data_IF_651588734534
#
_entry.id   IF_651588734534
#
_cell.length_a   1.000
_cell.length_b   1.000
_cell.length_c   1.000
_cell.angle_alpha   90.00
_cell.angle_beta   90.00
_cell.angle_gamma   90.00
#
_symmetry.space_group_name_H-M   'P 1'
#
loop_
_entity.id
_entity.type
_entity.pdbx_description
1 polymer ?
#
# COMPACT_ATOMS: atom_id res chain seq x y z
N UNK A 1 -17.41 -5.07 -9.50
CA UNK A 1 -16.37 -5.26 -8.85
C UNK A 1 -16.61 -5.39 -7.18
N UNK A 2 -16.37 -5.99 -5.99
CA UNK A 2 -16.86 -6.55 -5.26
C UNK A 2 -16.35 -5.39 -3.97
N UNK A 3 -17.22 -4.57 -3.49
CA UNK A 3 -17.37 -3.71 -2.75
C UNK A 3 -16.61 -3.62 -1.27
N UNK A 4 -17.72 -5.42 -1.02
CA UNK A 4 -16.98 -5.97 0.32
C UNK A 4 -16.64 -7.32 0.37
N UNK A 5 -16.51 -8.26 -0.48
CA UNK A 5 -16.04 -9.14 -0.63
C UNK A 5 -14.78 -9.68 -1.79
N UNK A 6 -14.44 -10.38 -1.15
CA UNK A 6 -13.39 -11.44 -2.55
C UNK A 6 -13.79 -13.10 -2.30
N UNK A 7 -13.05 -13.35 -3.01
CA UNK A 7 -13.88 -15.42 -3.40
C UNK A 7 -13.44 -15.95 -2.25
N UNK A 8 -14.26 -16.59 -1.91
CA UNK A 8 -13.71 -17.99 -0.68
C UNK A 8 -12.00 -18.23 -0.84
N UNK A 9 -11.63 -19.17 -0.36
CA UNK A 9 -10.30 -19.90 -0.45
C UNK A 9 -9.14 -18.54 -1.48
N UNK A 10 -9.17 -17.32 -1.28
CA UNK A 10 -8.69 -16.47 -2.10
C UNK A 10 -7.06 -15.89 -1.69
N UNK A 11 -6.82 -16.48 -0.73
CA UNK A 11 -5.16 -16.58 -0.07
C UNK A 11 -4.79 -17.99 -0.47
N UNK A 12 -5.55 -19.05 -0.74
CA UNK A 12 -4.60 -20.35 -1.60
C UNK A 12 -4.28 -20.39 -3.34
N UNK A 13 -5.74 -19.50 -3.84
CA UNK A 13 -5.27 -18.93 -4.90
C UNK A 13 -4.24 -18.15 -5.49
N UNK A 14 -4.02 -17.66 -4.22
CA UNK A 14 -2.20 -16.49 -4.54
C UNK A 14 -1.35 -16.81 -3.91
N UNK A 15 -1.40 -17.99 -2.83
CA UNK A 15 -0.13 -18.43 -2.16
C UNK A 15 0.69 -17.59 -1.54
N UNK A 16 1.39 -18.09 -1.07
CA UNK A 16 2.71 -17.18 0.23
C UNK A 16 3.16 -15.80 -1.10
N UNK A 17 4.13 -16.84 -1.90
CA UNK A 17 4.95 -16.43 -2.43
C UNK A 17 3.81 -14.89 -3.45
N UNK A 18 2.45 -15.52 -4.29
CA UNK A 18 2.00 -14.15 -4.26
C UNK A 18 1.67 -13.24 -3.28
N UNK A 19 1.54 -13.44 -1.99
CA UNK A 19 1.32 -12.14 -1.36
C UNK A 19 2.41 -11.90 -0.68
N UNK A 20 3.35 -12.41 -0.88
CA UNK A 20 5.32 -11.68 -0.44
C UNK A 20 5.42 -10.71 -1.94
N UNK A 21 5.16 -10.80 -3.11
CA UNK A 21 5.23 -10.15 -3.87
C UNK A 21 4.62 -9.15 -4.29
N UNK A 22 3.07 -9.51 -3.88
CA UNK A 22 2.33 -8.03 -4.07
C UNK A 22 2.97 -7.52 -2.67
N UNK A 23 3.29 -7.71 -1.58
CA UNK A 23 3.69 -6.65 -0.45
C UNK A 23 5.05 -6.30 -0.49
N UNK A 24 6.02 -6.69 -1.01
CA UNK A 24 7.00 -6.15 -1.83
C UNK A 24 6.82 -5.06 -3.23
N UNK A 25 6.24 -5.45 -3.88
CA UNK A 25 5.72 -4.31 -5.12
C UNK A 25 5.13 -2.44 -4.26
N UNK A 26 3.96 -3.29 -3.03
CA UNK A 26 3.37 -2.45 -2.65
C UNK A 26 4.49 -1.69 -1.51
N UNK A 27 5.43 -2.03 -1.22
CA UNK A 27 6.66 -1.63 -0.43
C UNK A 27 7.56 -0.48 -1.14
N UNK A 28 7.96 -1.15 -2.29
CA UNK A 28 8.74 -0.61 -3.18
C UNK A 28 8.07 0.68 -4.15
N UNK A 29 7.23 0.46 -4.16
CA UNK A 29 6.45 1.35 -5.45
C UNK A 29 6.46 3.06 -4.90
N UNK A 30 6.51 3.61 -3.67
CA UNK A 30 6.87 4.59 -2.97
C UNK A 30 8.10 5.07 -3.67
N UNK A 31 9.00 4.15 -3.27
CA UNK A 31 10.58 4.70 -3.89
C UNK A 31 10.81 4.38 -5.19
N UNK A 32 10.18 3.79 -5.91
CA UNK A 32 10.32 3.49 -7.61
C UNK A 32 9.59 5.05 -8.17
N UNK A 33 8.18 5.67 -7.20
CA UNK A 33 7.66 6.97 -7.87
C UNK A 33 8.93 8.03 -7.77
N UNK A 34 9.34 7.83 -6.20
CA UNK A 34 10.30 9.00 -6.07
C UNK A 34 11.53 9.04 -6.62
N UNK A 35 12.38 7.84 -6.96
CA UNK A 35 13.19 8.15 -7.70
C UNK A 35 13.15 8.74 -9.72
N UNK A 36 12.13 8.11 -10.08
CA UNK A 36 11.52 9.01 -10.80
C UNK A 36 10.90 10.62 -10.90
N UNK A 37 10.50 10.91 -9.63
CA UNK A 37 10.55 12.41 -9.22
C UNK A 37 11.87 13.09 -9.22
N UNK A 38 12.85 12.37 -8.45
CA UNK A 38 13.96 12.89 -8.30
C UNK A 38 14.65 13.13 -9.63
N UNK A 39 14.94 12.59 -10.65
CA UNK A 39 15.14 12.41 -12.06
C UNK A 39 14.77 13.53 -12.93
N UNK A 40 13.16 13.70 -12.32
CA UNK A 40 12.61 14.80 -12.68
C UNK A 40 12.84 16.21 -12.54
N UNK A 41 13.08 15.80 -11.24
CA UNK A 41 13.55 16.96 -10.41
C UNK A 41 14.99 17.47 -11.06
N UNK A 42 16.18 16.09 -11.17
CA UNK A 42 17.26 17.13 -11.69
C UNK A 42 16.96 17.31 -12.78
N UNK A 43 16.58 16.50 -14.06
CA UNK A 43 16.35 16.95 -15.35
C UNK A 43 15.79 18.50 -15.62
N UNK A 44 14.94 19.21 -14.59
CA UNK A 44 14.20 20.50 -14.44
C UNK A 44 14.65 21.44 -13.85
N UNK A 45 15.94 20.96 -12.98
CA UNK A 45 16.53 21.81 -11.84
C UNK A 45 15.68 22.70 -10.73
N UNK A 46 14.66 21.59 -10.80
CA UNK A 46 13.41 21.97 -9.68
C UNK A 46 14.05 22.93 -8.37
N UNK A 47 15.49 22.69 -7.80
CA UNK A 47 15.85 22.91 -6.60
C UNK A 47 16.34 24.73 -6.95
N UNK A 48 16.07 24.90 -7.58
CA UNK A 48 16.88 26.32 -8.34
C UNK A 48 15.45 27.10 -8.52
N UNK A 49 14.18 26.47 -7.96
CA UNK A 49 12.88 27.31 -8.49
C UNK A 49 12.43 27.94 -7.10
N UNK A 50 13.50 28.18 -5.95
CA UNK A 50 13.23 28.43 -4.13
C UNK A 50 12.64 27.54 -3.33
N UNK A 51 11.53 28.40 -2.49
CA UNK A 51 10.55 27.47 -1.49
C UNK A 51 9.66 26.19 -1.85
N UNK A 52 9.56 26.21 -3.01
CA UNK A 52 8.32 25.33 -3.62
C UNK A 52 9.08 24.67 -4.21
N UNK A 53 10.43 24.35 -5.25
CA UNK A 53 11.63 23.55 -5.61
C UNK A 53 12.13 22.67 -3.93
N UNK A 54 12.15 23.22 -2.71
CA UNK A 54 12.77 22.60 -1.92
C UNK A 54 11.63 22.04 -1.18
N UNK A 55 10.45 22.05 -1.52
CA UNK A 55 9.11 21.55 -0.58
C UNK A 55 9.23 20.08 -1.61
N UNK A 56 9.31 20.53 -2.72
CA UNK A 56 8.68 19.24 -3.88
C UNK A 56 10.01 18.01 -3.56
N UNK A 57 11.47 18.60 -3.24
CA UNK A 57 12.61 18.16 -3.16
C UNK A 57 12.32 16.73 -1.82
N UNK A 58 11.76 17.67 -0.66
CA UNK A 58 11.55 17.04 0.85
C UNK A 58 10.41 16.43 0.79
N UNK A 59 9.43 16.24 -0.17
CA UNK A 59 8.00 15.25 -0.19
C UNK A 59 8.87 14.05 -1.24
N UNK A 60 9.73 14.42 -1.97
CA UNK A 60 10.26 13.39 -2.66
C UNK A 60 11.01 12.18 -1.67
N UNK A 61 11.96 13.19 -1.13
CA UNK A 61 13.01 12.39 0.23
C UNK A 61 12.05 11.20 0.63
N UNK A 62 11.32 12.07 1.49
CA UNK A 62 10.27 11.58 2.46
C UNK A 62 9.59 9.78 1.28
N UNK A 63 9.10 10.09 0.42
CA UNK A 63 8.62 9.12 -0.27
C UNK A 63 9.61 8.19 -0.68
N UNK A 64 11.30 8.46 -0.51
CA UNK A 64 11.95 7.57 -0.76
C UNK A 64 12.52 6.61 0.39
N UNK A 65 12.08 7.55 1.34
CA UNK A 65 12.80 6.86 2.72
C UNK A 65 11.22 6.04 3.36
N UNK A 66 9.74 6.26 2.48
CA UNK A 66 8.66 5.24 3.20
C UNK A 66 8.83 4.02 3.17
N UNK A 67 9.60 3.12 2.78
CA UNK A 67 10.09 2.01 2.49
C UNK A 67 10.37 1.64 4.12
N UNK A 68 11.29 2.14 4.68
CA UNK A 68 11.99 1.84 6.49
C UNK A 68 10.46 2.65 7.09
N UNK A 69 9.36 2.97 6.82
CA UNK A 69 8.78 4.12 7.46
C UNK A 69 7.04 3.06 7.78
N UNK A 70 6.94 2.37 6.66
CA UNK A 70 5.75 1.24 6.24
C UNK A 70 6.03 -0.37 6.53
N UNK A 71 7.32 -0.95 6.51
CA UNK A 71 7.35 -2.00 7.09
C UNK A 71 6.55 -2.57 8.54
N UNK A 72 6.81 -1.69 9.42
CA UNK A 72 6.15 -2.69 10.80
C UNK A 72 4.20 -2.71 10.54
N UNK A 73 3.74 -1.46 9.63
CA UNK A 73 2.47 -1.53 9.16
C UNK A 73 1.87 -3.00 8.12
N UNK A 74 3.05 -3.08 7.29
CA UNK A 74 3.18 -4.01 6.09
C UNK A 74 3.15 -5.46 7.06
N UNK A 75 4.42 -5.88 8.02
CA UNK A 75 4.34 -6.61 8.48
C UNK A 75 3.50 -7.34 9.47
N UNK A 76 2.69 -6.12 9.90
CA UNK A 76 1.28 -6.42 10.93
C UNK A 76 0.18 -7.21 10.25
N UNK A 77 0.11 -5.75 8.87
CA UNK A 77 -1.39 -6.13 7.88
C UNK A 77 -1.10 -7.34 7.01
N UNK A 78 0.01 -7.72 6.96
CA UNK A 78 0.54 -9.56 5.97
C UNK A 78 -0.59 -10.41 6.41
N UNK A 79 -0.17 -11.34 7.69
CA UNK A 79 -1.25 -12.52 8.40
C UNK A 79 -2.93 -11.44 8.24
N UNK A 80 -3.17 -10.73 8.94
CA UNK A 80 -4.58 -10.17 8.70
C UNK A 80 -5.13 -9.68 7.24
N UNK A 81 -4.42 -9.61 6.30
CA UNK A 81 -4.98 -9.73 5.06
C UNK A 81 -5.41 -11.43 4.05
N UNK A 82 -3.98 -12.19 4.67
CA UNK A 82 -3.92 -13.33 4.54
C UNK A 82 -5.85 -14.09 4.72
N UNK A 83 -5.82 -13.62 6.08
CA UNK A 83 -7.13 -14.25 7.12
C UNK A 83 -8.03 -13.79 6.34
N UNK A 84 -8.15 -12.62 5.88
CA UNK A 84 -9.48 -12.20 5.37
C UNK A 84 -9.75 -12.53 3.63
N UNK A 85 -8.95 -12.41 2.71
CA UNK A 85 -8.79 -13.04 1.45
C UNK A 85 -9.16 -14.86 1.82
N UNK A 86 -8.95 -15.22 2.49
CA UNK A 86 -9.06 -16.76 3.40
C UNK A 86 -10.38 -16.98 3.26
N UNK A 87 -11.29 -16.07 3.95
CA UNK A 87 -12.65 -15.49 4.49
C UNK A 87 -13.17 -15.23 3.35
N UNK A 88 -12.59 -14.59 2.08
CA UNK A 88 -13.33 -14.33 1.64
C UNK A 88 -14.00 -12.34 1.32
N UNK A 89 -13.63 -11.83 2.56
CA UNK A 89 -13.71 -10.72 2.76
C UNK A 89 -12.57 -9.54 2.94
N UNK A 90 -11.73 -9.69 1.62
CA UNK A 90 -11.00 -8.70 0.99
C UNK A 90 -11.74 -7.90 0.07
N UNK A 91 -12.56 -7.23 0.23
CA UNK A 91 -12.94 -6.42 -0.74
C UNK A 91 -12.06 -5.11 -0.82
N UNK A 92 -12.53 -3.80 -1.04
CA UNK A 92 -12.51 -2.55 -1.10
C UNK A 92 -12.99 -1.70 0.60
N UNK A 93 -13.96 -1.82 1.31
CA UNK A 93 -14.26 -1.14 2.13
C UNK A 93 -13.29 -1.77 3.08
N UNK A 94 -12.80 -3.83 3.72
CA UNK A 94 -12.49 -4.04 3.99
C UNK A 94 -11.38 -3.81 4.17
N UNK A 95 -10.45 -3.57 2.98
CA UNK A 95 -8.96 -2.79 2.98
C UNK A 95 -8.96 -1.53 3.66
N UNK A 96 -9.67 -0.57 2.89
CA UNK A 96 -9.59 0.30 3.43
C UNK A 96 -9.59 0.47 5.00
N UNK A 97 -10.78 0.17 5.68
CA UNK A 97 -10.84 -0.67 7.35
C UNK A 97 -9.58 -0.74 7.65
N UNK A 98 -8.81 -1.61 6.97
CA UNK A 98 -7.72 -2.26 7.52
C UNK A 98 -6.33 -1.17 7.57
N UNK A 99 -6.59 -0.70 6.43
CA UNK A 99 -5.69 0.39 5.97
C UNK A 99 -5.97 1.80 7.15
N UNK A 100 -6.79 1.83 7.71
CA UNK A 100 -7.39 3.06 8.47
C UNK A 100 -6.63 2.85 10.30
N UNK A 101 -6.90 1.19 10.26
CA UNK A 101 -6.65 0.59 11.35
C UNK A 101 -5.33 0.45 11.70
N UNK A 102 -4.22 -0.48 10.68
CA UNK A 102 -2.79 -0.83 11.12
C UNK A 102 -2.66 0.91 10.62
N UNK A 103 -2.60 2.07 10.10
CA UNK A 103 -1.96 3.21 10.03
C UNK A 103 -2.32 4.09 11.59
N UNK A 104 -3.83 3.74 12.47
CA UNK A 104 -3.93 4.54 13.36
C UNK A 104 -2.72 3.99 14.37
N UNK A 105 -2.59 2.65 14.35
CA UNK A 105 -1.77 2.03 15.59
C UNK A 105 -0.47 2.24 15.33
N UNK A 106 0.20 2.78 13.77
CA UNK A 106 1.01 3.34 13.38
C UNK A 106 1.27 4.69 14.02
N UNK A 107 0.24 5.38 13.95
CA UNK A 107 0.36 6.88 14.16
C UNK A 107 0.28 7.15 15.48
N UNK A 108 -0.16 6.12 16.86
CA UNK A 108 -0.56 6.17 17.91
C UNK A 108 1.34 5.76 18.86
N UNK A 109 1.85 4.72 17.41
CA UNK A 109 3.20 4.13 18.10
C UNK A 109 4.26 5.63 17.55
N UNK A 110 4.00 6.03 16.61
CA UNK A 110 4.87 7.18 15.67
C UNK A 110 4.55 8.64 16.55
N UNK A 111 3.84 8.81 16.97
CA UNK A 111 3.12 9.94 17.80
C UNK A 111 2.50 10.91 16.18
N UNK A 112 2.37 10.43 14.83
CA UNK A 112 1.86 11.17 13.63
C UNK A 112 1.40 10.37 13.05
N UNK A 113 0.02 11.82 12.74
CA UNK A 113 -1.30 11.10 12.27
C UNK A 113 -1.18 11.15 10.73
N UNK A 114 0.17 11.48 10.32
CA UNK A 114 -0.13 10.84 8.61
C UNK A 114 0.04 10.08 8.42
N UNK A 115 0.00 8.96 9.37
CA UNK A 115 0.10 7.22 9.04
C UNK A 115 -0.73 6.72 9.06
N UNK A 116 -2.40 7.18 9.66
CA UNK A 116 -3.29 7.14 9.41
C UNK A 116 -3.96 6.94 7.46
N UNK A 117 -3.75 8.09 6.88
CA UNK A 117 -3.78 8.28 5.64
C UNK A 117 -2.82 7.57 5.10
N UNK A 118 -1.69 7.18 5.27
CA UNK A 118 -0.84 6.41 4.52
C UNK A 118 -1.15 4.77 4.54
N UNK A 119 -1.08 4.54 5.70
CA UNK A 119 -1.83 2.93 5.97
C UNK A 119 -3.22 3.02 5.33
N UNK A 120 -3.87 3.87 5.22
CA UNK A 120 -5.51 3.66 4.41
C UNK A 120 -4.91 3.74 2.94
N UNK A 121 -3.99 4.56 2.27
CA UNK A 121 -3.23 4.35 0.79
C UNK A 121 -2.52 3.17 0.46
N UNK A 122 -1.67 2.64 1.55
CA UNK A 122 -0.68 1.66 1.14
C UNK A 122 -1.34 0.53 1.50
N UNK A 123 -2.43 -0.36 1.88
CA UNK A 123 -3.75 -1.48 2.25
C UNK A 123 -4.67 -1.44 0.71
N UNK A 124 -5.13 -0.16 0.42
CA UNK A 124 -5.49 -0.19 -0.59
C UNK A 124 -5.38 -0.55 -1.94
N UNK A 125 -3.68 0.04 -1.84
CA UNK A 125 -3.01 -0.13 -2.86
C UNK A 125 -2.46 -1.51 -3.08
N UNK A 126 -2.31 -2.28 -2.12
CA UNK A 126 -2.06 -3.91 -1.81
C UNK A 126 -3.05 -4.47 -2.67
N UNK A 127 -4.30 -3.94 -2.05
CA UNK A 127 -5.45 -4.31 -2.88
C UNK A 127 -5.73 -4.37 -4.25
N UNK A 128 -5.55 -3.46 -4.80
CA UNK A 128 -5.68 -3.09 -6.15
C UNK A 128 -4.05 -3.66 -6.48
N UNK A 129 -2.96 -4.39 -6.01
CA UNK A 129 -2.01 -4.68 -6.75
C UNK A 129 -2.16 -6.03 -6.49
N UNK A 130 -3.10 -6.88 -5.30
CA UNK A 130 -3.47 -8.32 -5.21
C UNK A 130 -4.52 -8.44 -6.51
N UNK A 131 -5.12 -8.01 -6.85
CA UNK A 131 -6.30 -7.66 -7.61
C UNK A 131 -5.97 -7.81 -9.11
N UNK A 132 -4.61 -7.68 -9.65
CA UNK A 132 -4.00 -7.82 -10.87
C UNK A 132 -2.92 -8.75 -10.86
N UNK A 133 -2.20 -9.36 -9.71
CA UNK A 133 -1.59 -10.62 -9.88
C UNK A 133 -2.61 -11.96 -9.66
N UNK A 134 -3.81 -11.58 -8.36
CA UNK A 134 -4.38 -12.79 -8.98
C UNK A 134 -5.80 -12.52 -9.21
N UNK A 135 -6.77 -12.13 -10.67
CA UNK A 135 -7.93 -11.45 -10.41
C UNK A 135 -8.85 -12.92 -10.39
N UNK A 136 -8.65 -13.91 -10.41
CA UNK A 136 -9.80 -15.11 -9.38
C UNK A 136 -9.80 -14.56 -8.37
N UNK A 137 -8.99 -14.61 -7.68
CA UNK A 137 -9.50 -14.20 -6.14
C UNK A 137 -10.19 -13.13 -5.67
N UNK A 138 -10.57 -12.39 -7.11
CA UNK A 138 -11.59 -11.00 -6.49
C UNK A 138 -12.38 -11.26 -7.83
N UNK A 139 -12.52 -12.15 -8.39
CA UNK A 139 -14.22 -12.35 -9.35
C UNK A 139 -15.18 -12.40 -8.35
N UNK A 140 -16.13 -12.18 -8.45
CA UNK A 140 -17.07 -13.02 -7.72
C UNK A 140 -17.73 -13.74 -8.50
N UNK A 141 -17.74 -15.16 -8.17
CA UNK A 141 -17.74 -16.06 -8.68
C UNK A 141 -19.91 -16.30 -8.62
N UNK A 142 -19.94 -16.13 -9.10
CA UNK A 142 -22.07 -16.61 -9.55
C UNK A 142 -22.77 -15.56 -8.26
N UNK A 143 -23.48 -14.82 -8.14
CA UNK A 143 -24.80 -14.35 -7.72
C UNK A 143 -25.91 -15.67 -8.31
#
# INVERSE_FOLDING_TARGET
>A
MSLLFSARDGYRMLGFAGLLKALLIVWLLPSAVALVAMALQWLFGTVALGSGGMMLWAATVLLLMSPVLSWLGLVLAGPIVAALMDRGWFGWCPALALGLAAGGLTAWLMDHELAVSFGAALITTLRAVLGRLCPAAFALQGA
#
